data_IF_170358689984
#
_entry.id   IF_170358689984
#
_cell.length_a   1.000
_cell.length_b   1.000
_cell.length_c   1.000
_cell.angle_alpha   90.00
_cell.angle_beta   90.00
_cell.angle_gamma   90.00
#
_symmetry.space_group_name_H-M   'P 1'
#
loop_
_entity.id
_entity.type
_entity.pdbx_description
1 polymer ?
#
# COMPACT_ATOMS: atom_id res chain seq x y z
N UNK A 1 -4.55 4.58 22.06
CA UNK A 1 -3.79 3.98 21.24
C UNK A 1 -4.70 3.23 19.86
N UNK A 2 -5.22 3.57 18.98
CA UNK A 2 -5.72 2.89 17.77
C UNK A 2 -5.03 2.04 16.76
N UNK A 3 -5.61 0.81 17.01
CA UNK A 3 -5.14 -0.46 15.76
C UNK A 3 -6.04 0.10 14.35
N UNK A 4 -5.58 0.26 13.59
CA UNK A 4 -6.46 0.36 12.01
C UNK A 4 -6.15 -0.78 11.53
N UNK A 5 -6.31 -1.46 10.75
CA UNK A 5 -6.40 -2.45 9.55
C UNK A 5 -6.71 -2.04 8.03
N UNK A 6 -6.45 -1.29 7.83
CA UNK A 6 -6.72 -0.81 6.32
C UNK A 6 -7.33 -2.38 5.43
N UNK A 7 -8.13 -2.63 4.69
CA UNK A 7 -7.89 -3.97 4.14
C UNK A 7 -7.35 -3.98 2.69
N UNK A 8 -7.33 -2.40 2.14
CA UNK A 8 -6.75 -1.83 0.58
C UNK A 8 -5.19 -2.50 0.89
N UNK A 9 -4.46 -1.77 1.89
CA UNK A 9 -3.16 -2.37 1.94
C UNK A 9 -2.79 -3.50 1.95
N UNK A 10 -2.55 -4.23 0.85
CA UNK A 10 -2.50 -5.81 0.56
C UNK A 10 -1.49 -5.74 -0.75
N UNK A 11 -0.89 -7.04 -1.13
CA UNK A 11 -0.40 -7.10 -2.39
C UNK A 11 -1.31 -8.49 -3.10
N UNK A 12 -2.18 -8.60 -3.02
CA UNK A 12 -2.91 -8.99 -3.62
C UNK A 12 -3.18 -10.96 -3.11
N UNK A 13 -2.41 -10.90 -1.63
CA UNK A 13 -2.52 -12.17 -1.10
C UNK A 13 -0.47 -12.68 -1.20
N UNK A 14 -0.01 -12.16 -2.05
CA UNK A 14 1.57 -11.96 -1.65
C UNK A 14 1.53 -11.38 0.04
N UNK A 15 2.36 -11.84 0.02
CA UNK A 15 3.42 -11.26 1.66
C UNK A 15 4.05 -10.09 1.57
N UNK A 16 4.16 -8.84 2.07
CA UNK A 16 4.83 -7.87 2.80
C UNK A 16 6.06 -8.27 3.35
N UNK A 17 6.99 -7.65 2.45
CA UNK A 17 8.62 -8.15 3.30
C UNK A 17 8.82 -6.95 3.91
N UNK A 18 8.54 -5.71 3.52
CA UNK A 18 9.50 -5.02 3.70
C UNK A 18 8.50 -3.19 3.50
N UNK A 19 8.49 -2.16 4.47
CA UNK A 19 7.83 -0.59 4.19
C UNK A 19 8.72 0.22 4.98
N UNK A 20 7.83 1.35 4.41
CA UNK A 20 9.07 2.81 4.69
C UNK A 20 7.70 4.16 4.52
N UNK A 21 7.88 4.92 5.02
CA UNK A 21 7.51 6.03 5.51
C UNK A 21 8.20 6.99 4.88
N UNK A 22 7.38 8.09 4.12
CA UNK A 22 7.85 8.58 3.20
C UNK A 22 8.01 9.88 4.64
N UNK A 23 9.21 10.76 4.67
CA UNK A 23 9.14 11.68 5.73
C UNK A 23 7.76 12.57 5.94
N UNK A 24 7.40 13.10 5.34
CA UNK A 24 5.95 13.94 4.76
C UNK A 24 5.00 13.28 5.69
N UNK A 25 5.04 12.27 5.75
CA UNK A 25 3.81 11.12 6.58
C UNK A 25 2.33 11.12 5.72
N UNK A 26 2.73 11.26 4.63
CA UNK A 26 1.33 10.99 3.61
C UNK A 26 1.29 10.00 2.86
N UNK A 27 2.66 8.76 2.48
CA UNK A 27 2.76 8.11 1.40
C UNK A 27 3.84 6.96 2.65
N UNK A 28 2.77 5.70 2.54
CA UNK A 28 4.03 4.48 2.69
C UNK A 28 4.25 3.42 1.15
N UNK A 29 5.25 3.03 1.49
CA UNK A 29 5.62 2.14 0.56
C UNK A 29 5.55 0.91 1.78
N UNK A 30 5.09 -0.47 0.39
CA UNK A 30 5.12 -1.68 1.00
C UNK A 30 5.88 -2.25 -0.19
N UNK A 31 6.59 -3.18 0.35
CA UNK A 31 7.49 -4.24 -1.10
C UNK A 31 7.34 -6.09 -0.38
N UNK A 32 7.49 -6.60 -1.68
CA UNK A 32 7.41 -8.28 -1.43
C UNK A 32 7.04 -8.63 -2.09
N UNK A 33 6.66 -9.89 -2.13
CA UNK A 33 5.95 -11.01 -3.08
C UNK A 33 4.30 -10.48 -3.77
N UNK A 34 4.24 -10.42 -5.18
CA UNK A 34 2.89 -10.34 -5.89
C UNK A 34 2.03 -11.24 -5.42
N UNK A 35 1.04 -10.98 -6.45
CA UNK A 35 0.16 -12.03 -6.58
C UNK A 35 0.52 -13.73 -7.34
N UNK A 36 1.49 -13.32 -8.08
CA UNK A 36 1.91 -14.44 -9.07
C UNK A 36 3.07 -14.59 -8.47
N UNK A 37 3.36 -16.10 -8.51
CA UNK A 37 4.67 -16.91 -7.83
C UNK A 37 5.91 -16.37 -8.26
N UNK A 38 7.08 -15.90 -8.10
CA UNK A 38 8.07 -15.35 -8.44
C UNK A 38 8.05 -13.60 -8.91
N UNK A 39 6.61 -13.48 -9.00
CA UNK A 39 7.02 -11.91 -9.11
C UNK A 39 6.67 -10.89 -7.71
N UNK A 40 8.48 -9.59 -7.96
CA UNK A 40 7.81 -8.71 -6.99
C UNK A 40 7.13 -7.57 -7.18
N UNK A 41 6.32 -6.76 -6.11
CA UNK A 41 5.45 -5.63 -6.35
C UNK A 41 6.32 -4.52 -5.39
N UNK A 42 5.68 -3.11 -5.73
CA UNK A 42 6.30 -2.53 -4.41
C UNK A 42 5.11 -1.34 -5.15
N UNK A 43 4.54 -1.30 -3.66
CA UNK A 43 3.09 -0.20 -4.21
C UNK A 43 3.46 1.00 -3.18
N UNK A 44 2.57 1.95 -3.65
CA UNK A 44 3.17 3.44 -3.27
C UNK A 44 1.86 3.87 -2.70
N UNK A 45 1.41 3.24 -1.27
CA UNK A 45 -0.14 4.10 -1.11
C UNK A 45 -0.22 5.60 -0.56
N UNK A 46 -1.67 5.75 -0.32
CA UNK A 46 -1.75 7.46 0.36
C UNK A 46 -1.96 7.09 1.85
N UNK A 47 -1.54 7.54 2.71
CA UNK A 47 -1.60 7.37 4.38
C UNK A 47 -3.31 8.34 4.80
N UNK A 48 -2.93 9.24 3.90
CA UNK A 48 -4.17 10.29 4.12
C UNK A 48 -5.92 9.54 4.34
N UNK A 49 -5.87 8.75 3.79
CA UNK A 49 -7.31 7.59 4.11
C UNK A 49 -7.24 7.01 5.34
N UNK A 50 -6.07 7.06 5.91
CA UNK A 50 -5.30 6.15 7.07
C UNK A 50 -5.99 7.32 8.43
N UNK A 51 -5.46 7.92 8.04
CA UNK A 51 -4.99 9.09 9.24
C UNK A 51 -6.43 9.95 9.83
N UNK A 52 -7.45 9.74 8.65
CA UNK A 52 -8.56 10.91 8.33
C UNK A 52 -9.30 10.11 7.94
N UNK A 53 -10.41 9.79 9.17
CA UNK A 53 -11.70 9.19 8.05
C UNK A 53 -12.85 9.36 7.23
N UNK A 54 -12.92 10.86 6.94
CA UNK A 54 -13.71 11.47 5.82
C UNK A 54 -13.03 11.03 4.77
N UNK A 55 -11.52 11.26 4.43
CA UNK A 55 -10.48 10.65 3.43
C UNK A 55 -10.90 9.50 3.23
N UNK A 56 -10.94 8.46 4.46
CA UNK A 56 -10.86 7.16 4.27
C UNK A 56 -12.64 6.75 3.49
N UNK A 57 -13.33 7.24 3.64
CA UNK A 57 -14.66 6.95 3.06
C UNK A 57 -15.00 7.81 1.94
N UNK A 58 -14.39 8.37 1.18
CA UNK A 58 -14.06 9.53 0.02
C UNK A 58 -14.02 8.53 -1.23
N UNK A 59 -14.32 8.29 -2.25
CA UNK A 59 -14.01 7.72 -3.42
C UNK A 59 -13.37 8.78 -4.22
N UNK A 60 -13.08 9.79 -4.40
CA UNK A 60 -12.47 10.65 -4.98
C UNK A 60 -10.86 11.31 -4.09
N UNK A 61 -10.59 9.89 -3.16
CA UNK A 61 -9.40 9.94 -2.47
C UNK A 61 -8.81 8.61 -2.95
N UNK A 62 -7.18 8.44 -3.79
CA UNK A 62 -7.14 7.47 -4.27
C UNK A 62 -6.43 7.35 -2.93
N UNK A 63 -6.36 5.63 -3.09
CA UNK A 63 -5.47 4.89 -1.94
C UNK A 63 -4.36 4.52 -2.50
N UNK A 64 -4.08 3.55 -3.28
CA UNK A 64 -3.16 3.41 -4.48
C UNK A 64 -2.61 4.80 -5.08
N UNK A 65 -1.16 4.89 -5.11
CA UNK A 65 -0.69 6.02 -5.72
C UNK A 65 0.15 5.68 -7.10
N UNK A 66 0.94 4.47 -6.95
CA UNK A 66 1.92 4.11 -7.73
C UNK A 66 1.78 2.52 -7.34
N UNK A 67 2.01 1.78 -8.51
CA UNK A 67 2.48 0.09 -8.07
C UNK A 67 3.37 -0.04 -9.70
N UNK A 68 4.54 -0.71 -9.24
CA UNK A 68 5.81 -1.21 -9.66
C UNK A 68 5.67 -2.69 -9.77
N UNK A 69 5.73 -3.90 -10.41
CA UNK A 69 5.84 -5.32 -10.73
C UNK A 69 7.20 -5.39 -11.30
N UNK A 70 8.04 -6.28 -10.53
CA UNK A 70 8.93 -7.02 -11.14
C UNK A 70 8.25 -8.44 -11.90
N UNK A 71 8.41 -9.09 -12.75
CA UNK A 71 8.36 -10.29 -13.32
C UNK A 71 9.63 -10.86 -13.68
N UNK A 72 9.91 -12.14 -13.33
CA UNK A 72 11.01 -12.42 -14.41
C UNK A 72 10.71 -13.17 -15.87
N UNK A 73 11.58 -12.79 -16.89
CA UNK A 73 11.55 -12.77 -17.91
C UNK A 73 11.90 -14.17 -18.61
#
# INVERSE_FOLDING_TARGET
MQLVKPPWINHGGGAIYSLDIHPSGKKVVTCGQGSQGGSGVVNVWNLTPVLDEKAGIDENVPKLLSRMLHTRE
#
